data_IF_215283167131
#
_entry.id   IF_215283167131
#
_cell.length_a   1.000
_cell.length_b   1.000
_cell.length_c   1.000
_cell.angle_alpha   90.00
_cell.angle_beta   90.00
_cell.angle_gamma   90.00
#
_symmetry.space_group_name_H-M   'P 1'
#
loop_
_entity.id
_entity.type
_entity.pdbx_description
1 polymer ?
#
# COMPACT_ATOMS: atom_id res chain seq x y z
N UNK A 1 4.36 20.14 1.37
CA UNK A 1 2.79 19.58 1.77
C UNK A 1 2.81 18.10 2.78
N UNK A 2 2.31 18.41 4.04
CA UNK A 2 2.32 17.57 5.05
C UNK A 2 2.13 16.25 4.30
N UNK A 3 2.62 15.10 4.45
CA UNK A 3 2.36 13.83 4.05
C UNK A 3 0.87 12.97 4.40
N UNK A 4 -0.19 12.47 3.45
CA UNK A 4 -1.04 11.99 3.77
C UNK A 4 -0.69 10.56 3.84
N UNK A 5 -1.55 9.93 5.51
CA UNK A 5 -1.54 8.58 5.60
C UNK A 5 -2.88 7.96 5.60
N UNK A 6 -2.77 6.98 4.69
CA UNK A 6 -4.17 6.08 4.81
C UNK A 6 -3.62 4.59 5.10
N UNK A 7 -5.17 3.76 5.94
CA UNK A 7 -5.33 2.72 6.14
C UNK A 7 -5.92 1.80 5.57
N UNK A 8 -5.08 0.67 4.72
CA UNK A 8 -6.34 -0.45 3.65
C UNK A 8 -6.27 -1.19 4.78
N UNK A 9 -7.48 -1.74 5.24
CA UNK A 9 -8.06 -3.18 5.50
C UNK A 9 -8.15 -4.17 4.24
N UNK A 10 -7.44 -4.72 3.93
CA UNK A 10 -7.61 -5.84 2.55
C UNK A 10 -8.15 -6.72 3.21
N UNK A 11 -9.50 -7.34 2.01
CA UNK A 11 -10.25 -8.54 2.47
C UNK A 11 -10.51 -9.25 1.33
N UNK A 12 -11.19 -10.30 1.52
CA UNK A 12 -11.32 -11.37 0.52
C UNK A 12 -11.53 -10.41 -0.74
N UNK A 13 -13.05 -9.81 -0.86
CA UNK A 13 -13.52 -8.91 -1.75
C UNK A 13 -13.85 -7.79 -1.77
N UNK A 14 -13.19 -7.19 -0.80
CA UNK A 14 -13.25 -5.87 -0.67
C UNK A 14 -12.27 -4.48 0.38
N UNK A 15 -11.38 -3.73 0.18
CA UNK A 15 -10.73 -3.19 0.28
C UNK A 15 -11.61 -1.56 1.23
N UNK A 16 -11.02 -1.37 2.09
CA UNK A 16 -11.78 -0.49 2.99
C UNK A 16 -10.71 0.59 3.70
N UNK A 17 -10.86 1.34 2.87
CA UNK A 17 -9.25 2.80 2.93
C UNK A 17 -10.19 4.15 3.77
N UNK A 18 -9.14 4.22 5.00
CA UNK A 18 -9.62 4.89 5.88
C UNK A 18 -8.44 6.06 6.18
N UNK A 19 -8.63 7.35 6.80
CA UNK A 19 -8.02 8.25 6.85
C UNK A 19 -8.05 7.95 8.90
N UNK A 20 -7.13 6.96 9.13
CA UNK A 20 -7.28 6.64 10.45
C UNK A 20 -5.66 6.75 11.58
N UNK A 21 -5.60 7.81 11.85
CA UNK A 21 -4.76 8.09 13.09
C UNK A 21 -4.19 7.06 14.10
N UNK A 22 -3.05 7.01 14.43
CA UNK A 22 -2.71 5.92 15.76
C UNK A 22 -2.92 4.77 15.49
N UNK A 23 -3.33 3.83 14.49
CA UNK A 23 -4.03 2.37 14.53
C UNK A 23 -2.34 1.72 14.25
N UNK A 24 -2.11 1.04 14.78
CA UNK A 24 -1.26 -0.11 14.17
C UNK A 24 -1.52 -0.95 13.47
N UNK A 25 -0.55 -0.82 12.49
CA UNK A 25 -0.61 -1.76 11.20
C UNK A 25 0.55 -2.94 10.63
N UNK A 26 -0.10 -3.67 10.38
CA UNK A 26 0.78 -5.13 9.76
C UNK A 26 2.13 -4.88 9.31
N UNK A 27 1.82 -3.81 7.94
CA UNK A 27 2.44 -3.51 7.26
C UNK A 27 2.50 -1.94 6.70
N UNK A 28 3.75 -1.22 6.24
CA UNK A 28 3.21 0.19 5.92
C UNK A 28 4.09 0.37 4.86
N UNK A 29 3.40 0.91 3.66
CA UNK A 29 4.65 1.10 1.99
C UNK A 29 4.11 3.38 2.33
N UNK A 30 5.77 3.38 2.68
CA UNK A 30 5.59 4.83 2.03
C UNK A 30 6.93 5.43 0.97
N UNK A 31 6.63 6.31 0.52
CA UNK A 31 7.50 7.06 -0.40
C UNK A 31 6.77 8.50 -0.58
N UNK A 32 7.90 9.46 -1.79
CA UNK A 32 7.10 9.86 -2.50
C UNK A 32 5.59 9.73 -2.87
N UNK A 33 5.22 10.64 -2.97
CA UNK A 33 3.13 10.42 -3.27
C UNK A 33 3.20 10.00 -4.98
N UNK A 34 4.00 10.35 -5.89
CA UNK A 34 4.09 10.03 -7.35
C UNK A 34 4.66 8.40 -7.14
N UNK A 35 5.67 8.66 -6.56
CA UNK A 35 6.43 6.79 -6.43
C UNK A 35 5.60 5.94 -6.27
N UNK A 36 4.92 5.90 -5.06
CA UNK A 36 3.42 5.01 -4.25
C UNK A 36 2.34 4.78 -5.08
N UNK A 37 2.02 5.83 -6.08
CA UNK A 37 1.18 6.26 -6.68
C UNK A 37 1.49 5.30 -8.19
N UNK A 38 2.93 4.99 -8.68
CA UNK A 38 3.35 4.72 -9.29
C UNK A 38 3.49 2.84 -9.37
N UNK A 39 4.00 2.56 -7.99
CA UNK A 39 4.48 1.39 -7.37
C UNK A 39 2.92 0.67 -7.25
N UNK A 40 1.96 1.61 -7.25
CA UNK A 40 0.40 0.36 -6.57
C UNK A 40 -0.07 0.41 -7.98
N UNK A 41 -0.03 0.98 -8.99
CA UNK A 41 -0.33 0.95 -10.81
C UNK A 41 0.96 -0.11 -11.45
N UNK A 42 1.76 -0.64 -10.75
CA UNK A 42 2.55 -1.59 -11.30
C UNK A 42 3.23 -0.70 -12.44
N UNK A 43 3.48 0.22 -12.40
CA UNK A 43 4.11 1.05 -13.19
C UNK A 43 5.82 1.44 -12.58
N UNK A 44 6.04 1.00 -11.01
CA UNK A 44 7.01 0.99 -10.77
C UNK A 44 7.62 0.02 -10.01
N UNK A 45 9.02 -0.91 -9.60
CA UNK A 45 9.68 -1.46 -8.71
C UNK A 45 9.32 -1.06 -6.99
N UNK A 46 9.60 -2.16 -6.25
CA UNK A 46 9.84 -2.02 -5.08
C UNK A 46 11.03 -0.96 -4.38
N UNK A 47 11.76 -0.59 -5.66
CA UNK A 47 13.39 -0.02 -5.45
C UNK A 47 12.43 1.79 -5.19
N UNK A 48 11.71 1.92 -5.44
CA UNK A 48 10.53 3.37 -5.74
C UNK A 48 9.81 3.90 -4.21
N UNK A 49 10.08 2.92 -3.26
CA UNK A 49 8.91 3.02 -2.24
C UNK A 49 9.68 2.43 -0.69
N UNK A 50 9.62 2.62 0.03
CA UNK A 50 10.30 1.74 1.35
C UNK A 50 8.90 1.00 2.10
N UNK A 51 9.39 0.13 2.66
CA UNK A 51 8.35 -0.81 3.33
C UNK A 51 9.02 -1.12 4.88
N UNK A 52 7.83 -1.40 5.71
CA UNK A 52 7.85 -1.77 6.93
C UNK A 52 6.92 -2.36 7.61
N UNK A 53 7.46 -3.84 8.33
CA UNK A 53 6.11 -4.58 9.00
C UNK A 53 6.89 -5.68 8.16
N UNK A 54 5.17 -6.74 7.94
CA UNK A 54 5.44 -7.94 7.59
C UNK A 54 5.68 -8.00 5.51
N UNK A 55 6.59 -8.42 5.34
CA UNK A 55 6.95 -8.31 4.17
C UNK A 55 6.09 -9.32 3.17
N UNK A 56 5.48 -10.12 4.08
CA UNK A 56 4.22 -11.31 3.13
C UNK A 56 3.37 -10.32 2.91
N UNK A 57 2.57 -9.57 3.94
CA UNK A 57 1.58 -8.98 3.78
C UNK A 57 1.57 -7.84 2.57
N UNK A 58 2.74 -7.26 2.12
CA UNK A 58 2.95 -6.48 1.48
C UNK A 58 2.53 -7.13 -0.23
N UNK A 59 3.31 -8.33 0.08
CA UNK A 59 3.77 -9.19 -1.28
C UNK A 59 2.37 -9.62 -1.77
N UNK A 60 1.30 -9.91 -0.38
CA UNK A 60 -0.40 -10.24 -0.80
C UNK A 60 -1.15 -9.00 -1.32
N UNK A 61 -0.51 -7.84 -1.15
CA UNK A 61 -1.41 -6.79 -1.15
C UNK A 61 -0.84 -6.26 -2.35
N UNK A 62 0.07 -6.63 -3.14
CA UNK A 62 0.94 -6.28 -4.07
C UNK A 62 0.12 -7.28 -5.58
N UNK A 63 0.21 -8.87 -5.29
CA UNK A 63 -0.72 -9.69 -5.95
C UNK A 63 -1.98 -9.54 -6.08
N UNK A 64 -3.02 -8.69 -5.23
CA UNK A 64 -4.54 -8.32 -5.14
C UNK A 64 -4.55 -6.91 -6.00
N UNK A 65 -3.77 -6.14 -6.43
CA UNK A 65 -3.77 -4.55 -7.00
C UNK A 65 -3.84 -5.50 -8.62
N UNK A 66 -2.53 -6.52 -8.90
CA UNK A 66 -2.49 -6.80 -10.01
C UNK A 66 -3.50 -8.13 -10.24
N UNK A 67 -4.31 -8.27 -9.40
CA UNK A 67 -5.60 -9.18 -10.11
C UNK A 67 -6.40 -7.91 -10.58
N UNK A 68 -7.13 -7.62 -9.64
CA UNK A 68 -8.20 -5.91 -9.99
C UNK A 68 -7.72 -5.08 -11.30
N UNK A 69 -6.69 -4.90 -11.62
CA UNK A 69 -5.77 -4.02 -12.43
C UNK A 69 -5.56 -4.38 -13.64
N UNK A 70 -5.84 -6.22 -14.20
CA UNK A 70 -5.42 -6.99 -14.94
C UNK A 70 -6.47 -6.14 -16.70
#
# INVERSE_FOLDING_TARGET
SEGCTWVCDVREKEVLVSVVDGAERTATVSGPPEQVLLWLWGRAGDEAVTFDGDPEVISEFRARLVECTR
#
